data_IF_017400909373
#
_entry.id   IF_017400909373
#
_cell.length_a   1.000
_cell.length_b   1.000
_cell.length_c   1.000
_cell.angle_alpha   90.00
_cell.angle_beta   90.00
_cell.angle_gamma   90.00
#
_symmetry.space_group_name_H-M   'P 1'
#
loop_
_entity.id
_entity.type
_entity.pdbx_description
1 polymer ?
#
# COMPACT_ATOMS: atom_id res chain seq x y z
N UNK A 1 -9.21 -10.68 9.46
CA UNK A 1 -8.35 -9.98 8.22
C UNK A 1 -8.24 -8.76 9.07
N UNK A 2 -7.17 -8.01 9.45
CA UNK A 2 -6.33 -6.45 9.89
C UNK A 2 -5.95 -5.96 9.09
N UNK A 3 -5.78 -4.74 8.97
CA UNK A 3 -5.41 -3.97 7.93
C UNK A 3 -4.56 -2.90 8.86
N UNK A 4 -3.15 -2.51 9.22
CA UNK A 4 -2.37 -1.41 9.68
C UNK A 4 -1.56 -0.61 8.83
N UNK A 5 -2.14 0.80 8.94
CA UNK A 5 -0.82 1.76 8.51
C UNK A 5 0.21 2.30 8.92
N UNK A 6 1.32 2.31 8.61
CA UNK A 6 2.90 2.70 9.46
C UNK A 6 3.37 3.82 8.47
N UNK A 7 3.00 3.75 7.16
CA UNK A 7 3.12 5.01 6.82
C UNK A 7 2.06 5.37 5.58
N UNK A 8 1.88 6.93 5.27
CA UNK A 8 0.65 7.16 5.10
C UNK A 8 0.97 8.37 4.05
N UNK A 9 2.34 9.14 4.14
CA UNK A 9 2.81 9.99 3.20
C UNK A 9 2.78 9.48 1.53
N UNK A 10 2.84 10.48 0.53
CA UNK A 10 2.90 10.37 -0.69
C UNK A 10 4.55 11.17 -1.31
N UNK A 11 5.37 10.97 -1.63
CA UNK A 11 6.12 11.53 -2.88
C UNK A 11 7.50 11.29 -1.73
N UNK A 12 7.20 11.81 -0.49
CA UNK A 12 8.91 11.99 0.33
C UNK A 12 8.43 11.81 1.88
N UNK A 13 8.96 11.50 2.82
CA UNK A 13 9.20 11.32 4.04
C UNK A 13 8.87 13.23 4.56
N UNK A 14 7.99 13.62 5.53
CA UNK A 14 7.80 14.27 5.96
C UNK A 14 7.23 14.47 7.77
N UNK A 15 8.68 14.42 8.73
CA UNK A 15 8.67 14.21 10.08
C UNK A 15 8.62 15.16 10.78
N UNK A 16 7.83 16.48 10.07
CA UNK A 16 7.76 17.16 10.92
C UNK A 16 7.04 17.26 12.35
N UNK A 17 6.76 18.17 13.35
CA UNK A 17 6.18 18.40 14.37
C UNK A 17 4.96 18.75 14.30
N UNK A 18 4.35 19.43 13.02
CA UNK A 18 2.83 19.60 12.81
C UNK A 18 2.51 18.64 11.78
N UNK A 19 3.34 17.32 11.50
CA UNK A 19 2.81 16.40 11.08
C UNK A 19 2.75 14.81 11.80
N UNK A 20 2.67 15.12 13.10
CA UNK A 20 2.98 13.34 13.77
C UNK A 20 1.72 12.90 14.13
N UNK A 21 0.15 13.60 14.00
CA UNK A 21 -1.14 12.92 14.57
C UNK A 21 -1.44 11.98 13.13
N UNK A 22 -1.06 12.64 12.42
CA UNK A 22 -0.92 11.39 10.98
C UNK A 22 -0.19 10.40 10.78
N UNK A 23 1.42 11.15 10.85
CA UNK A 23 2.07 10.47 10.41
C UNK A 23 3.09 11.13 9.30
N UNK A 24 4.04 11.14 9.40
CA UNK A 24 5.41 11.62 8.47
C UNK A 24 5.86 10.45 7.87
N UNK A 25 5.67 9.51 7.51
CA UNK A 25 6.48 8.28 6.87
C UNK A 25 5.76 7.99 5.35
N UNK A 26 6.69 7.49 4.57
CA UNK A 26 5.86 7.02 3.49
C UNK A 26 5.78 5.79 2.84
N UNK A 27 4.26 5.33 1.86
CA UNK A 27 3.59 4.24 2.14
C UNK A 27 4.16 2.96 2.50
N UNK A 28 3.43 2.39 3.51
CA UNK A 28 3.64 1.38 3.67
C UNK A 28 2.06 0.76 4.85
N UNK A 29 1.60 -0.70 4.48
CA UNK A 29 0.92 -0.84 5.06
C UNK A 29 0.91 -2.70 4.97
N UNK A 30 0.67 -2.96 6.41
CA UNK A 30 0.47 -4.47 6.71
C UNK A 30 -0.69 -5.24 7.28
N UNK A 31 -0.66 -6.05 6.02
CA UNK A 31 -2.32 -7.14 6.67
C UNK A 31 -2.06 -8.06 6.41
N UNK A 32 -2.68 -8.55 7.94
CA UNK A 32 -2.67 -9.74 8.71
C UNK A 32 -4.10 -10.43 8.71
N UNK A 33 -3.55 -11.86 8.55
CA UNK A 33 -4.53 -13.06 8.78
C UNK A 33 -4.15 -13.84 9.76
N UNK A 34 -4.65 -14.21 10.94
CA UNK A 34 -4.42 -15.19 11.73
C UNK A 34 -5.17 -16.81 11.39
N UNK A 35 -4.33 -17.78 11.57
CA UNK A 35 -4.83 -18.89 11.00
C UNK A 35 -3.96 -19.62 12.34
N UNK A 36 -4.72 -20.80 12.72
CA UNK A 36 -4.20 -21.95 13.43
C UNK A 36 -3.39 -21.61 14.88
N UNK A 37 -3.41 -19.59 15.31
CA UNK A 37 -2.98 -19.17 16.55
C UNK A 37 -1.57 -18.83 15.56
N UNK A 38 -1.52 -18.43 14.30
CA UNK A 38 -0.38 -18.08 14.23
C UNK A 38 -0.93 -16.57 12.99
N UNK A 39 -0.05 -15.56 13.04
CA UNK A 39 -0.23 -14.38 12.42
C UNK A 39 0.52 -14.19 10.96
N UNK A 40 -0.39 -14.29 9.77
CA UNK A 40 0.42 -14.23 8.56
C UNK A 40 0.11 -12.93 7.75
N UNK A 41 1.35 -12.66 8.29
CA UNK A 41 1.56 -10.79 7.76
C UNK A 41 1.63 -11.12 6.25
N UNK A 42 1.28 -9.57 5.31
CA UNK A 42 0.95 -9.56 4.20
C UNK A 42 1.52 -8.13 3.87
N UNK A 43 2.86 -7.98 3.27
CA UNK A 43 3.02 -6.54 3.20
C UNK A 43 2.91 -5.29 2.18
N UNK A 44 2.32 -4.40 1.75
CA UNK A 44 2.23 -3.47 0.50
C UNK A 44 3.20 -2.17 0.83
N UNK A 45 3.90 -2.29 -0.64
CA UNK A 45 5.13 -0.96 -0.52
C UNK A 45 5.93 -1.06 0.91
N UNK A 46 7.30 -0.77 0.45
CA UNK A 46 8.34 -1.10 1.06
C UNK A 46 8.91 0.78 0.99
N UNK A 47 7.75 1.83 1.67
CA UNK A 47 8.37 3.44 1.71
C UNK A 47 9.09 3.07 3.32
N UNK A 48 9.04 4.41 3.60
CA UNK A 48 10.22 4.36 5.17
C UNK A 48 9.13 3.94 6.38
N UNK A 49 7.66 3.57 6.11
CA UNK A 49 6.73 3.02 6.95
C UNK A 49 7.20 1.72 7.12
N UNK A 50 7.82 0.90 6.45
CA UNK A 50 7.92 -0.55 6.58
C UNK A 50 9.22 -1.17 7.83
N UNK A 51 10.03 -0.01 7.66
CA UNK A 51 10.92 0.17 9.28
C UNK A 51 10.12 -0.22 10.59
N UNK A 52 9.13 0.51 10.44
CA UNK A 52 8.55 -0.13 11.75
C UNK A 52 7.67 -1.04 11.74
N UNK A 53 6.66 -1.51 10.44
CA UNK A 53 5.92 -2.42 10.24
C UNK A 53 7.04 -3.50 10.26
N UNK A 54 8.20 -3.70 10.19
CA UNK A 54 9.24 -4.60 10.25
C UNK A 54 9.52 -5.20 11.70
N UNK A 55 9.73 -3.98 12.20
CA UNK A 55 10.05 -3.89 13.74
C UNK A 55 8.81 -4.45 15.08
N UNK A 56 7.67 -4.35 14.70
CA UNK A 56 6.57 -4.73 15.12
C UNK A 56 6.24 -6.40 14.81
N UNK A 57 7.08 -6.81 14.06
CA UNK A 57 6.89 -8.22 13.60
C UNK A 57 7.90 -9.32 14.47
N UNK A 58 9.28 -8.13 14.85
CA UNK A 58 10.09 -8.72 15.59
C UNK A 58 9.92 -9.90 16.96
N UNK A 59 9.10 -9.67 17.50
CA UNK A 59 8.80 -10.15 19.09
C UNK A 59 8.13 -11.74 18.32
N UNK A 60 7.35 -11.22 17.68
CA UNK A 60 6.31 -12.63 17.23
C UNK A 60 7.35 -13.44 16.33
N UNK A 61 8.02 -13.13 15.50
CA UNK A 61 9.27 -13.87 14.93
C UNK A 61 9.93 -14.96 15.56
N UNK A 62 10.39 -14.17 16.74
CA UNK A 62 11.32 -15.03 17.73
C UNK A 62 10.25 -15.80 18.55
N UNK A 63 9.52 -15.71 19.06
CA UNK A 63 8.53 -16.76 19.65
C UNK A 63 7.25 -17.53 19.02
N UNK A 64 8.15 -17.32 17.83
CA UNK A 64 6.94 -18.53 16.25
C UNK A 64 5.43 -18.11 16.35
N UNK A 65 4.62 -16.58 16.72
CA UNK A 65 3.49 -16.46 16.57
C UNK A 65 3.07 -15.92 15.38
N UNK A 66 4.51 -15.25 14.77
CA UNK A 66 4.42 -15.13 13.89
C UNK A 66 5.12 -15.59 12.46
N UNK A 67 4.30 -16.20 11.25
CA UNK A 67 5.05 -16.60 10.20
C UNK A 67 6.38 -16.07 10.16
N UNK A 68 7.59 -17.39 9.78
CA UNK A 68 8.33 -17.07 9.27
C UNK A 68 8.83 -16.66 7.61
N UNK A 69 8.04 -16.79 7.13
CA UNK A 69 7.43 -17.00 5.37
C UNK A 69 5.91 -16.00 5.56
N UNK A 70 6.69 -14.94 4.45
CA UNK A 70 5.37 -13.82 4.28
C UNK A 70 6.28 -13.24 2.90
N UNK A 71 4.87 -12.42 2.25
CA UNK A 71 4.94 -11.95 0.99
C UNK A 71 4.58 -10.32 1.43
N UNK A 72 6.20 -9.65 0.60
CA UNK A 72 5.75 -8.20 0.52
C UNK A 72 5.35 -7.69 -0.89
N UNK A 73 4.27 -7.17 -1.58
CA UNK A 73 3.74 -6.69 -2.63
C UNK A 73 4.08 -5.13 -2.59
N UNK A 74 4.86 -5.10 -4.12
CA UNK A 74 5.24 -3.41 -4.44
C UNK A 74 4.10 -3.11 -5.34
N UNK A 75 3.26 -1.81 -5.22
CA UNK A 75 2.34 -1.24 -6.41
C UNK A 75 3.02 -0.78 -7.61
N UNK A 76 4.28 0.03 -7.42
CA UNK A 76 5.64 0.57 -8.41
C UNK A 76 6.97 0.99 -7.38
N UNK A 77 7.70 1.35 -8.66
CA UNK A 77 8.90 1.35 -7.71
C UNK A 77 9.41 2.72 -7.12
N UNK A 78 9.00 3.91 -7.35
CA UNK A 78 9.07 5.22 -6.86
C UNK A 78 9.91 4.93 -5.29
N UNK A 79 10.80 5.89 -5.30
CA UNK A 79 11.39 5.85 -3.86
C UNK A 79 11.10 5.82 -2.38
N UNK A 80 9.55 6.54 -2.82
CA UNK A 80 8.81 6.51 -1.20
C UNK A 80 8.18 5.24 -1.39
N UNK A 81 7.90 4.39 -1.66
CA UNK A 81 7.35 3.05 -2.32
C UNK A 81 8.64 2.24 -2.01
N UNK A 82 9.88 2.17 -1.88
CA UNK A 82 10.84 1.01 -1.81
C UNK A 82 11.84 1.40 -1.14
N UNK A 83 12.16 2.91 -0.70
CA UNK A 83 13.33 3.60 -0.09
C UNK A 83 13.69 2.95 1.35
N UNK A 84 12.59 2.30 1.98
CA UNK A 84 12.56 1.83 3.66
C UNK A 84 13.11 -0.05 3.53
N UNK A 85 12.87 -0.42 2.62
CA UNK A 85 13.46 -1.46 2.31
C UNK A 85 14.69 -2.18 2.39
N UNK A 86 16.11 -1.01 2.76
CA UNK A 86 16.81 -1.64 3.22
C UNK A 86 17.46 -1.33 4.58
N UNK A 87 16.49 -0.82 5.28
CA UNK A 87 16.45 -0.83 7.00
C UNK A 87 15.17 -2.14 7.17
N UNK A 88 14.80 -2.39 6.69
CA UNK A 88 13.61 -3.73 6.82
C UNK A 88 14.26 -4.37 8.01
N UNK A 89 13.91 -4.93 8.93
CA UNK A 89 14.96 -5.55 10.06
C UNK A 89 14.88 -6.89 10.00
N UNK A 90 13.29 -7.73 9.19
CA UNK A 90 13.43 -8.92 8.85
C UNK A 90 14.63 -9.19 7.39
N UNK A 91 15.00 -8.47 7.07
CA UNK A 91 15.80 -8.94 5.67
C UNK A 91 17.76 -9.11 6.44
N UNK A 92 17.58 -8.94 7.79
CA UNK A 92 19.05 -9.16 8.31
C UNK A 92 18.57 -10.18 9.32
N UNK A 93 17.87 -11.13 9.40
CA UNK A 93 17.41 -12.15 10.46
C UNK A 93 17.48 -13.78 9.73
N UNK A 94 18.29 -14.67 9.97
CA UNK A 94 18.69 -15.64 9.16
C UNK A 94 17.06 -16.88 9.54
N UNK A 95 16.74 -17.27 8.21
CA UNK A 95 15.50 -18.30 8.82
C UNK A 95 14.48 -18.12 8.01
N UNK A 96 14.46 -16.23 7.67
CA UNK A 96 13.07 -15.44 7.25
C UNK A 96 13.11 -15.68 5.68
N UNK A 97 11.97 -15.79 4.98
CA UNK A 97 11.97 -16.14 3.65
C UNK A 97 10.82 -15.13 3.36
N UNK A 98 11.22 -14.18 2.23
CA UNK A 98 10.32 -12.72 1.91
C UNK A 98 10.25 -12.93 0.42
N UNK A 99 8.91 -13.22 -0.26
CA UNK A 99 8.41 -13.65 -1.70
C UNK A 99 7.94 -11.64 -1.59
N UNK A 100 9.16 -11.22 -2.45
CA UNK A 100 8.80 -9.82 -3.18
C UNK A 100 8.29 -10.05 -4.63
N UNK A 101 7.11 -9.71 -4.09
CA UNK A 101 6.57 -9.86 -6.03
C UNK A 101 5.70 -8.03 -6.40
N UNK A 102 6.25 -7.74 -7.36
CA UNK A 102 5.72 -6.56 -7.90
C UNK A 102 5.72 -6.41 -9.71
N UNK A 103 5.56 -5.35 -10.48
CA UNK A 103 5.93 -4.96 -11.89
C UNK A 103 7.04 -5.03 -11.61
N UNK A 104 7.36 -5.43 -13.30
CA UNK A 104 8.71 -5.32 -14.44
C UNK A 104 7.93 -4.22 -15.41
N UNK A 105 8.73 -2.77 -14.67
CA UNK A 105 8.66 -1.64 -16.01
C UNK A 105 10.39 -1.20 -16.34
N UNK A 106 9.85 -1.00 -17.88
CA UNK A 106 11.08 -0.46 -18.12
C UNK A 106 12.16 -1.40 -17.85
N UNK A 107 12.22 -2.63 -18.26
CA UNK A 107 13.18 -3.90 -17.88
C UNK A 107 13.53 -4.39 -16.80
N UNK A 108 12.85 -3.20 -15.77
CA UNK A 108 13.50 -3.28 -14.18
C UNK A 108 12.50 -3.98 -13.50
N UNK A 109 12.69 -5.23 -12.51
CA UNK A 109 11.56 -5.53 -11.57
C UNK A 109 12.39 -5.47 -10.66
N UNK A 110 11.47 -5.80 -9.54
CA UNK A 110 11.27 -5.10 -8.01
C UNK A 110 12.91 -5.43 -7.80
N UNK A 111 13.49 -7.23 -8.11
CA UNK A 111 14.76 -7.09 -7.44
C UNK A 111 15.60 -6.78 -7.85
N UNK A 112 15.66 -6.62 -9.02
CA UNK A 112 16.33 -5.40 -9.87
C UNK A 112 16.81 -3.73 -8.72
N UNK A 113 15.41 -3.63 -8.75
CA UNK A 113 15.47 -1.69 -8.53
C UNK A 113 15.71 -2.38 -7.43
N UNK A 114 15.50 -2.93 -5.96
CA UNK A 114 16.20 -3.25 -4.52
C UNK A 114 17.88 -3.47 -4.70
N UNK A 115 17.97 -4.40 -5.34
CA UNK A 115 19.36 -4.51 -5.33
C UNK A 115 20.49 -3.07 -5.64
N UNK A 116 20.22 -2.12 -6.77
CA UNK A 116 20.49 -1.40 -7.11
C UNK A 116 20.65 -0.46 -6.20
N UNK A 117 19.72 -0.25 -4.87
CA UNK A 117 19.53 0.47 -4.03
C UNK A 117 20.75 0.32 -2.62
N UNK A 118 21.29 -0.88 -2.81
CA UNK A 118 21.88 -1.31 -1.70
C UNK A 118 23.01 -2.01 -2.49
N UNK A 119 23.19 -1.71 -3.53
CA UNK A 119 25.09 -1.85 -4.13
C UNK A 119 25.58 -0.30 -3.74
N UNK A 120 27.05 -0.46 -3.28
CA UNK A 120 28.05 0.68 -2.91
C UNK A 120 28.44 1.56 -4.42
N UNK A 121 28.55 2.63 -4.01
CA UNK A 121 28.82 3.36 -2.93
C UNK A 121 27.31 3.83 -2.05
N UNK A 122 26.35 3.32 -2.65
CA UNK A 122 24.93 3.55 -1.68
C UNK A 122 24.52 3.52 -1.20
N UNK A 123 24.96 2.00 -0.42
CA UNK A 123 24.47 1.46 0.82
C UNK A 123 25.72 0.43 1.46
N UNK A 124 25.85 0.58 2.56
CA UNK A 124 26.90 -0.11 3.21
C UNK A 124 27.23 -1.75 3.14
N UNK A 125 25.90 -2.48 2.94
CA UNK A 125 25.66 -3.70 3.10
C UNK A 125 24.92 -4.40 1.55
N UNK A 126 25.91 -4.89 1.41
CA UNK A 126 25.35 -5.74 -0.30
C UNK A 126 23.68 -6.41 -0.15
N UNK A 127 22.79 -6.12 -0.97
CA UNK A 127 21.59 -7.15 -1.47
C UNK A 127 21.89 -7.96 -1.25
N UNK A 128 23.59 -8.99 -1.40
CA UNK A 128 23.66 -10.16 -1.56
C UNK A 128 23.62 -10.70 0.00
N UNK A 129 24.08 -10.01 0.63
CA UNK A 129 25.01 -10.08 2.31
C UNK A 129 23.40 -10.42 3.15
N UNK A 130 22.42 -10.07 2.71
CA UNK A 130 21.13 -10.10 3.58
C UNK A 130 21.12 -11.36 4.23
N UNK A 131 20.69 -11.77 5.09
CA UNK A 131 20.29 -12.93 5.56
C UNK A 131 19.44 -14.12 5.92
N UNK A 132 18.12 -13.28 5.14
CA UNK A 132 16.96 -13.91 4.59
C UNK A 132 17.00 -14.51 3.31
N UNK A 133 16.04 -15.09 3.14
CA UNK A 133 15.79 -15.56 1.82
C UNK A 133 14.98 -14.75 1.22
N UNK A 134 14.77 -14.49 -0.04
CA UNK A 134 14.16 -13.42 -1.00
C UNK A 134 14.15 -14.26 -2.48
N UNK A 135 12.51 -14.22 -2.29
CA UNK A 135 12.06 -14.81 -3.92
C UNK A 135 11.35 -13.52 -4.68
N UNK A 136 12.36 -13.63 -5.66
CA UNK A 136 11.35 -12.28 -7.15
C UNK A 136 10.01 -12.71 -7.39
N UNK A 137 9.28 -12.27 -7.47
CA UNK A 137 7.99 -12.88 -8.24
C UNK A 137 7.54 -11.26 -9.23
N UNK A 138 7.23 -11.58 -10.58
CA UNK A 138 6.41 -10.56 -11.39
C UNK A 138 4.76 -10.70 -11.40
N UNK A 139 4.72 -9.70 -11.16
CA UNK A 139 2.84 -9.91 -11.28
C UNK A 139 2.68 -9.02 -12.31
N UNK A 140 1.40 -9.24 -13.27
CA UNK A 140 0.80 -9.12 -14.21
C UNK A 140 -0.45 -8.61 -14.53
N UNK A 141 -0.78 -7.82 -14.99
CA UNK A 141 -2.98 -7.66 -15.08
C UNK A 141 -3.36 -8.72 -15.26
N UNK A 142 -4.52 -8.78 -14.46
CA UNK A 142 -5.67 -9.66 -14.41
C UNK A 142 -5.15 -10.88 -13.74
N UNK A 143 -3.88 -11.22 -12.95
CA UNK A 143 -3.08 -12.16 -12.55
C UNK A 143 -4.29 -12.33 -11.05
N UNK A 144 -4.47 -13.54 -10.34
CA UNK A 144 -4.74 -13.79 -9.06
C UNK A 144 -3.25 -14.26 -8.11
N UNK A 145 -3.08 -13.70 -7.37
CA UNK A 145 -2.48 -14.24 -6.32
C UNK A 145 -3.19 -15.23 -5.44
N UNK A 146 -2.87 -16.56 -5.01
CA UNK A 146 -3.08 -17.27 -3.43
C UNK A 146 -2.14 -17.34 -2.46
N UNK A 147 -2.46 -16.65 -1.04
CA UNK A 147 -1.92 -16.25 -0.17
C UNK A 147 -2.06 -17.66 0.81
N UNK A 148 -1.02 -18.76 0.96
CA UNK A 148 -1.12 -20.20 1.57
C UNK A 148 -0.99 -19.67 3.00
N UNK A 149 -1.29 -20.77 3.89
CA UNK A 149 -1.47 -20.69 5.42
C UNK A 149 0.29 -20.27 6.36
N UNK A 150 1.52 -20.73 5.45
CA UNK A 150 2.98 -19.87 5.84
C UNK A 150 3.03 -18.90 5.29
N UNK A 151 2.20 -17.98 4.41
CA UNK A 151 2.46 -17.22 3.75
C UNK A 151 3.21 -16.59 2.34
N UNK A 152 3.08 -17.76 2.02
CA UNK A 152 3.78 -18.30 0.64
C UNK A 152 2.33 -18.09 -0.43
N UNK A 153 3.47 -17.39 -1.66
CA UNK A 153 2.28 -16.46 -2.18
C UNK A 153 1.92 -18.08 -4.21
N UNK A 154 0.79 -18.41 -4.06
CA UNK A 154 0.96 -19.07 -5.20
C UNK A 154 0.10 -18.57 -6.43
N UNK A 155 0.38 -19.14 -7.90
CA UNK A 155 -0.55 -18.41 -8.74
C UNK A 155 -1.78 -19.54 -9.03
N UNK A 156 -1.66 -20.69 -8.36
CA UNK A 156 -2.59 -21.79 -8.82
C UNK A 156 -3.52 -21.60 -7.40
N UNK A 157 -5.21 -21.76 -7.23
CA UNK A 157 -5.82 -21.65 -5.94
C UNK A 157 -5.49 -23.34 -5.45
N UNK A 158 -5.30 -23.29 -4.05
CA UNK A 158 -5.01 -24.20 -3.55
C UNK A 158 -5.49 -24.17 -1.79
N UNK A 159 -4.81 -24.92 -0.90
CA UNK A 159 -5.50 -23.99 0.47
C UNK A 159 -4.72 -22.60 0.45
N UNK A 160 -5.37 -21.56 0.59
CA UNK A 160 -5.24 -20.42 1.05
C UNK A 160 -5.89 -19.54 1.82
N UNK A 161 -5.44 -18.46 2.23
CA UNK A 161 -6.09 -17.86 3.38
C UNK A 161 -6.62 -16.01 2.54
N UNK A 162 -5.69 -15.56 1.63
CA UNK A 162 -6.02 -14.74 1.11
C UNK A 162 -6.04 -14.81 -0.40
N UNK A 163 -7.32 -14.25 -1.50
CA UNK A 163 -7.19 -14.36 -2.58
C UNK A 163 -6.56 -12.53 -3.20
N UNK A 164 -5.58 -12.26 -3.81
CA UNK A 164 -5.10 -11.48 -4.24
C UNK A 164 -5.51 -10.96 -5.96
N UNK A 165 -6.67 -10.53 -6.71
CA UNK A 165 -6.32 -9.92 -8.05
C UNK A 165 -5.95 -8.93 -7.80
N UNK A 166 -4.94 -8.66 -9.21
CA UNK A 166 -4.26 -7.63 -9.70
C UNK A 166 -4.88 -7.01 -10.89
N UNK A 167 -4.42 -5.24 -10.78
CA UNK A 167 -4.93 -4.55 -12.19
C UNK A 167 -3.79 -3.68 -12.13
N UNK A 168 -3.24 -3.41 -13.38
CA UNK A 168 -2.34 -2.83 -13.43
C UNK A 168 -3.00 -1.24 -13.87
N UNK A 169 -3.01 -0.29 -13.48
CA UNK A 169 -3.20 1.02 -14.64
C UNK A 169 -2.10 1.12 -15.49
N UNK A 170 -2.48 2.33 -16.11
CA UNK A 170 -1.90 2.48 -17.19
C UNK A 170 -1.55 4.07 -17.09
N UNK A 171 -0.34 5.24 -17.51
CA UNK A 171 -0.76 6.55 -18.02
C UNK A 171 -1.96 6.60 -18.79
N UNK A 172 -2.88 7.47 -18.20
CA UNK A 172 -1.83 9.04 -17.63
C UNK A 172 -2.23 8.64 -15.94
N UNK A 173 -2.99 7.65 -15.36
CA UNK A 173 -3.46 7.25 -14.09
C UNK A 173 -2.25 7.08 -13.58
N UNK A 174 -1.04 7.45 -13.38
CA UNK A 174 0.05 6.97 -13.07
C UNK A 174 1.60 7.73 -14.07
N UNK A 175 2.33 8.75 -13.97
CA UNK A 175 3.51 8.62 -14.98
C UNK A 175 3.85 7.58 -15.26
N UNK A 176 4.24 7.54 -16.60
CA UNK A 176 5.09 6.76 -17.10
C UNK A 176 4.54 5.42 -18.11
N UNK A 177 4.92 4.34 -16.38
CA UNK A 177 4.91 2.98 -16.62
C UNK A 177 3.56 2.89 -15.17
N UNK A 178 2.70 3.57 -15.27
CA UNK A 178 1.38 3.33 -14.25
C UNK A 178 2.14 2.40 -12.64
N UNK A 179 0.79 2.09 -12.50
CA UNK A 179 1.23 1.20 -11.15
C UNK A 179 0.31 -0.03 -11.01
N UNK A 180 0.26 -0.69 -9.88
CA UNK A 180 -0.48 -2.18 -9.53
C UNK A 180 -1.20 -2.15 -8.54
N UNK A 181 -2.61 -1.95 -8.68
CA UNK A 181 -3.51 -2.05 -7.52
C UNK A 181 -3.76 -3.13 -7.32
N UNK A 182 -4.46 -3.82 -5.60
CA UNK A 182 -4.31 -5.15 -5.42
C UNK A 182 -5.45 -5.07 -4.54
N UNK A 183 -6.79 -5.94 -5.02
CA UNK A 183 -8.34 -6.50 -4.18
C UNK A 183 -7.71 -7.90 -3.35
N UNK A 184 -7.54 -7.30 -2.60
CA UNK A 184 -6.99 -8.79 -1.52
C UNK A 184 -8.61 -9.19 -0.92
N UNK A 185 -8.74 -10.56 -0.81
CA UNK A 185 -10.14 -10.75 -0.37
C UNK A 185 -9.48 -12.00 0.73
N UNK A 186 -10.15 -11.90 2.11
CA UNK A 186 -10.29 -12.95 3.17
C UNK A 186 -11.07 -14.02 2.90
N UNK A 187 -10.39 -15.42 2.24
CA UNK A 187 -11.38 -16.71 2.06
C UNK A 187 -12.58 -16.78 2.91
N UNK A 188 -12.30 -17.05 4.39
CA UNK A 188 -12.95 -17.60 5.25
C UNK A 188 -14.21 -16.12 5.43
N UNK A 189 -14.07 -14.88 5.42
CA UNK A 189 -15.03 -14.16 5.80
C UNK A 189 -15.35 -13.34 4.26
N UNK A 190 -15.16 -13.34 3.18
CA UNK A 190 -15.61 -12.89 2.34
C UNK A 190 -15.20 -11.17 2.20
N UNK A 191 -14.75 -10.80 3.10
CA UNK A 191 -14.04 -9.43 3.67
C UNK A 191 -13.50 -8.83 2.67
N UNK A 192 -13.37 -7.67 1.69
CA UNK A 192 -12.24 -7.29 1.12
C UNK A 192 -11.89 -6.19 0.82
N UNK A 193 -10.50 -5.94 0.69
CA UNK A 193 -9.86 -4.55 0.78
C UNK A 193 -9.44 -4.12 -0.82
N UNK A 194 -10.18 -2.77 -1.31
CA UNK A 194 -9.11 -2.45 -2.79
C UNK A 194 -8.23 -1.42 -2.64
N UNK A 195 -7.14 -1.78 -2.94
CA UNK A 195 -5.93 -1.08 -2.74
C UNK A 195 -5.46 -0.04 -4.06
N UNK A 196 -5.90 1.06 -4.17
CA UNK A 196 -5.85 1.98 -5.16
C UNK A 196 -5.17 3.67 -4.54
N UNK A 197 -3.98 3.17 -4.76
CA UNK A 197 -3.48 4.62 -4.54
C UNK A 197 -1.91 4.57 -5.52
N UNK A 198 -1.45 5.94 -5.57
CA UNK A 198 -0.69 6.68 -6.97
C UNK A 198 -1.35 6.35 -8.01
N UNK A 199 -2.79 6.79 -7.86
CA UNK A 199 -3.96 6.71 -8.60
C UNK A 199 -4.47 8.68 -9.52
N UNK A 200 -3.92 8.92 -10.41
CA UNK A 200 -4.95 9.96 -10.71
C UNK A 200 -6.31 9.62 -11.62
N UNK A 201 -7.36 9.92 -10.71
CA UNK A 201 -8.64 9.72 -11.19
C UNK A 201 -9.42 10.68 -11.74
N UNK A 202 -10.16 10.30 -13.31
CA UNK A 202 -10.83 11.51 -13.44
C UNK A 202 -12.18 12.02 -12.94
N UNK A 203 -12.60 13.18 -13.21
CA UNK A 203 -13.96 13.54 -12.51
C UNK A 203 -14.89 12.79 -13.35
N UNK A 204 -15.89 12.46 -12.67
CA UNK A 204 -16.88 11.37 -13.32
C UNK A 204 -16.18 9.85 -12.78
N UNK A 205 -15.38 9.71 -12.45
CA UNK A 205 -15.12 8.24 -12.03
C UNK A 205 -13.99 7.81 -12.67
N UNK A 206 -13.30 7.07 -12.56
CA UNK A 206 -12.74 5.75 -12.91
C UNK A 206 -13.17 4.50 -13.26
N UNK A 207 -13.33 4.45 -14.40
CA UNK A 207 -14.58 2.78 -14.86
C UNK A 207 -14.03 2.16 -14.61
N UNK A 208 -12.46 1.79 -14.66
CA UNK A 208 -11.33 0.06 -14.24
C UNK A 208 -11.53 0.31 -12.80
N UNK A 209 -11.50 1.34 -11.91
CA UNK A 209 -10.63 1.45 -10.76
C UNK A 209 -12.34 1.15 -9.72
N UNK A 210 -13.51 1.92 -10.44
CA UNK A 210 -14.86 1.64 -9.78
C UNK A 210 -15.20 -0.04 -9.96
N UNK A 211 -14.68 -0.50 -11.43
CA UNK A 211 -15.10 -2.40 -11.47
C UNK A 211 -14.42 -3.11 -10.37
N UNK A 212 -12.88 -2.69 -10.68
CA UNK A 212 -12.06 -2.91 -9.54
C UNK A 212 -12.44 -3.47 -8.06
N UNK A 213 -12.99 -1.98 -7.46
CA UNK A 213 -12.64 -1.74 -6.26
C UNK A 213 -14.72 -2.25 -6.25
N UNK A 214 -15.40 -2.58 -7.04
CA UNK A 214 -16.38 -3.60 -6.45
C UNK A 214 -17.41 -4.04 -5.30
N UNK A 215 -18.14 -3.13 -4.74
CA UNK A 215 -18.64 -3.73 -3.45
C UNK A 215 -17.53 -4.42 -2.18
N UNK A 216 -16.49 -3.58 -2.52
CA UNK A 216 -15.47 -3.71 -1.36
C UNK A 216 -15.76 -3.61 0.05
N UNK A 217 -15.65 -4.05 0.76
CA UNK A 217 -15.96 -3.56 2.51
C UNK A 217 -14.85 -2.30 2.73
N UNK A 218 -13.53 -1.73 2.42
CA UNK A 218 -12.91 -1.18 2.11
C UNK A 218 -12.16 -0.75 1.33
N UNK A 219 -11.94 0.85 0.74
CA UNK A 219 -11.22 0.91 -0.60
C UNK A 219 -10.38 2.02 0.14
N UNK A 220 -8.92 1.60 0.15
CA UNK A 220 -7.77 2.46 0.66
C UNK A 220 -7.72 3.37 -1.14
N UNK A 221 -7.52 5.02 -1.28
CA UNK A 221 -7.48 5.72 -2.30
C UNK A 221 -6.50 6.47 -1.82
N UNK A 222 -5.63 6.75 -3.20
CA UNK A 222 -4.86 8.29 -3.11
C UNK A 222 -5.56 9.32 -2.82
N UNK A 223 -5.38 10.25 -1.99
CA UNK A 223 -6.03 11.61 -1.97
C UNK A 223 -4.83 12.56 -1.56
N UNK A 224 -3.98 12.51 -2.43
CA UNK A 224 -2.92 13.54 -2.29
C UNK A 224 -3.35 15.02 -2.66
N UNK A 225 -4.12 15.55 -3.31
CA UNK A 225 -4.66 16.72 -3.65
C UNK A 225 -5.53 17.31 -3.39
N UNK A 226 -5.74 18.27 -2.51
CA UNK A 226 -7.36 19.16 -2.79
C UNK A 226 -7.50 19.85 -4.03
N UNK A 227 -9.01 20.06 -4.47
CA UNK A 227 -9.63 20.65 -5.88
C UNK A 227 -9.05 21.64 -6.07
N UNK A 228 -8.46 22.57 -5.01
CA UNK A 228 -7.72 24.22 -5.00
C UNK A 228 -6.45 23.80 -5.75
N UNK A 229 -6.00 23.18 -4.78
CA UNK A 229 -4.47 22.49 -5.46
C UNK A 229 -4.36 22.00 -6.57
N UNK A 230 -5.60 20.87 -7.29
CA UNK A 230 -5.80 20.41 -8.34
C UNK A 230 -5.97 20.85 -9.39
N UNK A 231 -7.19 22.12 -9.56
CA UNK A 231 -7.80 22.57 -10.48
C UNK A 231 -7.01 24.19 -10.82
N UNK A 232 -6.64 25.07 -9.59
CA UNK A 232 -5.93 26.00 -9.39
C UNK A 232 -4.72 26.35 -8.88
N UNK A 233 -4.43 25.42 -8.47
CA UNK A 233 -2.71 26.04 -7.64
C UNK A 233 -1.74 26.72 -8.33
N UNK A 234 -1.07 27.54 -7.73
CA UNK A 234 0.22 27.90 -8.32
C UNK A 234 1.12 27.12 -9.25
N UNK A 235 1.11 25.91 -8.51
CA UNK A 235 1.70 24.62 -9.27
C UNK A 235 0.78 23.86 -10.06
N UNK A 236 1.03 23.42 -11.48
CA UNK A 236 0.26 22.50 -12.25
C UNK A 236 0.64 20.89 -11.72
N UNK A 237 0.14 20.15 -11.05
CA UNK A 237 -0.10 19.20 -10.48
C UNK A 237 -1.17 18.10 -11.23
N UNK A 238 -2.13 18.18 -12.50
CA UNK A 238 -2.43 17.47 -13.42
C UNK A 238 -1.36 16.77 -14.11
N UNK A 239 -1.38 15.76 -14.45
CA UNK A 239 -0.30 14.44 -14.81
C UNK A 239 0.31 14.04 -13.57
N UNK A 240 0.41 13.72 -12.79
CA UNK A 240 1.42 13.82 -12.09
C UNK A 240 1.18 12.62 -10.99
N UNK A 241 -0.23 12.00 -11.47
CA UNK A 241 -0.58 10.49 -11.25
C UNK A 241 -1.12 10.69 -10.11
N UNK A 242 -1.88 11.33 -8.87
CA UNK A 242 -2.27 11.78 -7.89
C UNK A 242 -3.94 12.34 -7.94
N UNK A 243 -4.72 11.98 -7.36
CA UNK A 243 -5.82 12.07 -7.09
C UNK A 243 -6.00 13.31 -6.21
N UNK A 244 -7.73 13.90 -6.51
CA UNK A 244 -8.50 14.79 -4.95
C UNK A 244 -9.31 13.71 -4.11
N UNK A 245 -9.25 14.24 -3.14
CA UNK A 245 -10.11 13.90 -2.01
C UNK A 245 -11.80 13.46 -2.56
N UNK A 246 -12.42 14.83 -3.72
CA UNK A 246 -13.49 14.68 -4.24
C UNK A 246 -13.35 13.42 -5.35
N UNK A 247 -12.36 13.00 -6.27
CA UNK A 247 -12.27 12.23 -6.77
C UNK A 247 -12.28 10.34 -6.37
N UNK A 248 -11.63 10.28 -5.13
CA UNK A 248 -11.80 8.96 -4.46
C UNK A 248 -12.73 9.23 -3.71
N UNK A 249 -13.33 9.98 -3.19
CA UNK A 249 -15.35 9.89 -2.81
C UNK A 249 -16.05 9.34 -4.10
N UNK A 250 -15.85 10.11 -5.44
CA UNK A 250 -16.88 9.49 -6.45
C UNK A 250 -16.87 8.20 -6.91
N UNK A 251 -15.20 7.98 -6.96
CA UNK A 251 -15.11 6.95 -6.99
C UNK A 251 -15.87 5.28 -5.97
N UNK A 252 -15.43 5.57 -4.93
CA UNK A 252 -15.76 4.72 -4.09
C UNK A 252 -17.54 4.66 -3.78
N UNK A 253 -18.43 5.70 -4.06
CA UNK A 253 -19.39 6.00 -4.39
C UNK A 253 -20.30 4.71 -5.71
N UNK A 254 -19.18 4.78 -6.35
CA UNK A 254 -19.98 4.41 -8.06
C UNK A 254 -19.50 2.95 -7.88
N UNK A 255 -18.36 2.92 -6.98
CA UNK A 255 -17.84 1.20 -6.93
C UNK A 255 -19.13 0.52 -5.40
N UNK A 256 -19.64 1.33 -4.79
CA UNK A 256 -20.45 0.45 -3.61
C UNK A 256 -19.68 0.20 -2.75
N UNK A 257 -18.76 1.18 -2.70
CA UNK A 257 -17.66 0.51 -1.15
C UNK A 257 -18.17 0.66 0.10
N UNK A 258 -18.40 0.20 0.94
CA UNK A 258 -18.65 0.71 2.74
C UNK A 258 -17.87 1.73 3.18
N UNK A 259 -16.65 1.74 3.08
CA UNK A 259 -15.25 2.74 3.64
C UNK A 259 -14.15 3.53 2.81
N UNK A 260 -14.55 4.31 2.82
CA UNK A 260 -13.24 4.90 2.09
C UNK A 260 -11.78 5.52 3.09
N UNK A 261 -10.73 4.69 2.75
CA UNK A 261 -9.74 5.35 3.51
C UNK A 261 -9.16 6.27 2.80
N UNK A 262 -9.08 7.41 3.06
CA UNK A 262 -7.32 8.15 2.51
C UNK A 262 -6.57 7.81 2.83
N UNK A 263 -5.45 8.05 1.76
CA UNK A 263 -3.98 7.73 1.75
C UNK A 263 -3.23 8.54 1.00
N UNK A 264 -2.26 8.24 1.29
CA UNK A 264 -0.44 8.79 0.33
C UNK A 264 -0.90 10.43 0.17
N UNK A 265 -1.03 10.87 1.56
CA UNK A 265 -1.13 12.53 1.44
C UNK A 265 -0.09 13.24 1.34
N UNK A 266 -0.39 14.56 0.42
CA UNK A 266 0.86 15.13 0.21
C UNK A 266 1.73 15.68 1.10
N UNK A 267 2.91 15.61 1.13
CA UNK A 267 3.76 15.77 2.20
C UNK A 267 3.73 17.35 2.89
N UNK A 268 3.17 18.33 2.07
CA UNK A 268 3.26 19.58 2.71
C UNK A 268 1.91 19.76 3.23
N UNK A 269 0.98 18.97 3.35
CA UNK A 269 -0.53 19.23 4.35
C UNK A 269 0.16 18.55 6.06
N UNK A 270 -0.42 19.65 7.10
CA UNK A 270 -0.18 19.69 8.18
C UNK A 270 -1.13 18.71 8.87
N UNK A 271 -0.93 18.21 10.18
CA UNK A 271 -2.22 17.58 10.61
C UNK A 271 -3.83 18.72 11.15
N UNK A 272 -3.50 19.99 11.03
CA UNK A 272 -4.86 21.03 11.04
C UNK A 272 -5.35 20.65 9.51
N UNK A 273 -4.38 20.91 8.58
CA UNK A 273 -4.62 20.49 7.26
C UNK A 273 -6.06 19.48 6.99
N UNK A 274 -4.98 18.56 7.41
CA UNK A 274 -5.63 17.04 6.83
C UNK A 274 -6.56 16.84 7.82
N UNK A 275 -6.92 17.24 9.46
CA UNK A 275 -8.02 17.38 9.70
C UNK A 275 -9.50 17.98 9.01
N UNK A 276 -9.08 19.44 8.99
CA UNK A 276 -9.81 19.93 8.25
C UNK A 276 -10.67 19.55 7.08
N UNK A 277 -9.42 18.89 6.15
CA UNK A 277 -9.98 17.89 4.51
C UNK A 277 -10.90 16.76 5.53
N UNK A 278 -10.84 15.92 6.32
CA UNK A 278 -11.31 14.84 7.13
C UNK A 278 -12.46 15.17 7.52
N UNK A 279 -12.47 16.40 8.27
CA UNK A 279 -13.87 17.13 8.89
C UNK A 279 -14.98 17.36 7.39
N UNK A 280 -14.21 18.03 6.57
CA UNK A 280 -15.42 18.68 5.07
C UNK A 280 -15.87 17.25 4.54
N UNK A 281 -14.79 16.12 4.07
CA UNK A 281 -15.41 14.70 3.41
C UNK A 281 -16.44 14.19 3.97
N UNK A 282 -16.27 14.15 5.53
CA UNK A 282 -16.82 13.03 6.43
C UNK A 282 -18.45 13.70 6.67
N UNK A 283 -18.85 15.49 6.14
CA UNK A 283 -19.76 16.09 6.49
C UNK A 283 -20.79 15.67 5.00
N UNK A 284 -19.71 16.18 3.63
CA UNK A 284 -20.26 15.38 2.25
C UNK A 284 -20.03 14.17 2.48
N UNK A 285 -20.16 12.87 2.99
CA UNK A 285 -20.65 11.54 3.00
C UNK A 285 -21.06 10.78 3.92
N UNK A 286 -21.31 11.39 4.59
CA UNK A 286 -22.10 10.99 6.37
C UNK A 286 -23.15 10.41 6.16
N UNK A 287 -24.21 10.20 5.11
CA UNK A 287 -25.70 9.67 5.11
C UNK A 287 -25.37 8.51 3.96
N UNK A 288 -24.38 8.22 3.32
CA UNK A 288 -24.00 7.10 2.03
C UNK A 288 -22.43 5.93 2.30
N UNK A 289 -21.43 6.64 2.63
CA UNK A 289 -20.30 6.49 2.68
C UNK A 289 -19.76 7.06 3.79
N UNK A 290 -18.65 5.63 4.72
CA UNK A 290 -17.67 6.14 5.50
C UNK A 290 -16.78 6.62 5.06
N UNK A 291 -15.98 7.55 5.77
CA UNK A 291 -15.08 7.91 5.57
C UNK A 291 -13.66 8.14 6.40
N UNK A 292 -12.56 7.48 6.59
CA UNK A 292 -11.18 7.72 7.29
C UNK A 292 -10.33 8.19 6.84
N UNK A 293 -9.36 9.28 7.63
CA UNK A 293 -8.13 9.32 7.22
C UNK A 293 -7.57 8.50 7.38
N UNK A 294 -5.93 7.57 6.78
CA UNK A 294 -5.89 6.55 7.57
C UNK A 294 -4.20 7.29 8.27
N UNK A 295 -3.87 6.98 9.49
CA UNK A 295 -2.69 7.70 10.25
C UNK A 295 -1.77 6.17 10.55
N UNK A 296 -0.75 7.08 10.78
CA UNK A 296 0.08 5.63 11.56
C UNK A 296 -0.20 4.91 12.50
N UNK A 297 -0.52 3.91 12.58
CA UNK A 297 -1.14 2.88 13.74
C UNK A 297 -2.03 2.52 13.86
N UNK A 298 -2.96 3.09 12.62
CA UNK A 298 -4.36 3.30 12.80
C UNK A 298 -4.38 1.63 12.01
N UNK A 299 -5.29 0.28 12.75
CA UNK A 299 -5.80 -0.77 12.65
C UNK A 299 -7.30 -0.65 12.29
N UNK A 300 -7.43 -1.37 10.99
CA UNK A 300 -8.96 -1.62 10.75
C UNK A 300 -9.23 -2.69 10.43
N UNK A 301 -10.05 -3.47 11.78
CA UNK A 301 -10.42 -5.02 11.78
C UNK A 301 -11.95 -4.99 10.36
N UNK A 302 -11.87 -6.10 9.72
CA UNK A 302 -12.63 -6.93 8.64
C UNK A 302 -13.20 -7.99 9.04
#
# INVERSE_FOLDING_TARGET
MKVTFFGVRGSYPAPNKDMMEYGGRTASVMITKEHNGKIIPLFIDAGNGIIEAGNSIIPGLFNGSISKEFTLLFTHLHPDHTEGFTFFTPNFLPGIKIHLLGPSFLKKNVGMVLRDKMDPPTYPIEYKDLKSERIHGVVEDGETIYIGPEGKPNKNPGDHLLEIKVMQSFAPSHPQQGCIYYRITDVETKKSIACIWDNESRKGGDQRVIAFAKDADVMIHDTQYTEEEYDSGKMVVQGFGHSTYTMAVENARLAGVKCLVGFHYNPMHTDQKLTGIAQEVIKKTKNDLEFILSKEGLTLEL
#
